data_IF_889955765321
#
_entry.id   IF_889955765321
#
_cell.length_a   1.000
_cell.length_b   1.000
_cell.length_c   1.000
_cell.angle_alpha   90.00
_cell.angle_beta   90.00
_cell.angle_gamma   90.00
#
_symmetry.space_group_name_H-M   'P 1'
#
loop_
_entity.id
_entity.type
_entity.pdbx_description
1 polymer ?
#
# COMPACT_ATOMS: atom_id res chain seq x y z
N UNK A 1 -25.44 20.22 2.05
CA UNK A 1 -24.82 18.98 2.35
C UNK A 1 -23.18 19.16 2.35
N UNK A 2 -23.15 18.54 3.97
CA UNK A 2 -21.72 19.45 4.20
C UNK A 2 -20.51 18.79 3.63
N UNK A 3 -19.24 18.81 2.98
CA UNK A 3 -18.55 17.72 2.45
C UNK A 3 -17.98 17.07 3.07
N UNK A 4 -18.34 16.61 4.40
CA UNK A 4 -17.56 15.55 5.61
C UNK A 4 -18.80 13.96 5.04
N UNK A 5 -20.30 14.36 3.95
CA UNK A 5 -20.93 13.46 3.89
C UNK A 5 -20.56 12.77 2.77
N UNK A 6 -19.92 13.22 2.23
CA UNK A 6 -19.32 12.38 0.31
C UNK A 6 -17.76 11.18 0.68
N UNK A 7 -17.40 11.13 1.56
CA UNK A 7 -16.92 9.37 1.84
C UNK A 7 -17.60 8.88 2.46
N UNK A 8 -18.46 8.09 1.78
CA UNK A 8 -19.56 7.06 2.37
C UNK A 8 -18.78 6.14 2.99
N UNK A 9 -18.81 5.82 4.04
CA UNK A 9 -18.45 4.32 4.85
C UNK A 9 -17.45 3.18 4.25
N UNK A 10 -18.32 3.28 3.46
CA UNK A 10 -18.59 1.91 2.36
C UNK A 10 -17.61 1.65 1.44
N UNK A 11 -16.63 3.32 0.87
CA UNK A 11 -15.48 3.36 -0.12
C UNK A 11 -14.35 3.14 1.10
N UNK A 12 -14.01 3.83 2.26
CA UNK A 12 -13.08 3.23 3.00
C UNK A 12 -13.03 2.01 3.58
N UNK A 13 -13.99 1.24 3.98
CA UNK A 13 -14.40 -0.41 4.07
C UNK A 13 -13.63 -0.98 2.90
N UNK A 14 -14.16 -0.45 1.66
CA UNK A 14 -13.34 -1.25 0.66
C UNK A 14 -12.10 -1.04 0.72
N UNK A 15 -11.68 0.28 0.88
CA UNK A 15 -10.06 0.68 0.55
C UNK A 15 -9.31 -0.29 1.85
N UNK A 16 -10.04 -0.41 2.71
CA UNK A 16 -9.46 -1.08 3.95
C UNK A 16 -9.45 -2.71 3.72
N UNK A 17 -10.42 -2.99 3.19
CA UNK A 17 -10.69 -4.54 3.27
C UNK A 17 -9.39 -4.56 2.03
N UNK A 18 -8.88 -4.00 1.21
CA UNK A 18 -8.13 -4.56 0.11
C UNK A 18 -6.85 -4.46 0.38
N UNK A 19 -6.83 -3.56 1.02
CA UNK A 19 -5.37 -3.11 2.05
C UNK A 19 -5.58 -4.27 3.28
N UNK A 20 -6.18 -5.02 3.52
CA UNK A 20 -6.15 -6.27 4.53
C UNK A 20 -5.55 -7.38 3.32
N UNK A 21 -6.43 -7.75 2.10
CA UNK A 21 -6.36 -8.61 1.43
C UNK A 21 -4.95 -8.56 0.93
N UNK A 22 -3.79 -7.29 0.83
CA UNK A 22 -3.07 -7.22 0.12
C UNK A 22 -1.62 -7.44 1.54
N UNK A 23 -2.25 -7.36 2.20
CA UNK A 23 -1.09 -7.97 3.94
C UNK A 23 -1.30 -9.31 3.88
N UNK A 24 -2.99 -9.84 4.32
CA UNK A 24 -2.96 -11.31 4.62
C UNK A 24 -2.78 -12.47 3.74
N UNK A 25 -3.23 -12.09 2.13
CA UNK A 25 -2.96 -13.71 1.26
C UNK A 25 -1.72 -13.36 0.48
N UNK A 26 -0.83 -12.17 0.53
CA UNK A 26 0.01 -12.03 -0.06
C UNK A 26 0.44 -11.90 -1.41
N UNK A 27 -1.20 -12.34 -1.87
CA UNK A 27 -1.24 -12.18 -3.27
C UNK A 27 -1.57 -10.90 -3.81
N UNK A 28 -0.67 -10.70 -4.20
CA UNK A 28 -0.67 -8.87 -4.79
C UNK A 28 -1.76 -9.15 -6.68
N UNK A 29 -1.57 -10.37 -6.77
CA UNK A 29 -2.64 -10.89 -8.35
C UNK A 29 -3.73 -10.31 -7.84
N UNK A 30 -4.77 -10.39 -6.83
CA UNK A 30 -5.67 -10.08 -7.05
C UNK A 30 -5.98 -8.19 -6.86
N UNK A 31 -4.90 -7.79 -6.37
CA UNK A 31 -4.93 -5.89 -6.32
C UNK A 31 -4.38 -5.40 -8.03
N UNK A 32 -3.79 -6.49 -8.56
CA UNK A 32 -3.13 -6.13 -9.62
C UNK A 32 -4.28 -5.90 -11.09
N UNK A 33 -5.23 -6.26 -11.03
CA UNK A 33 -6.10 -6.06 -11.59
C UNK A 33 -6.66 -4.18 -11.55
N UNK A 34 -6.14 -3.83 -10.89
CA UNK A 34 -6.54 -2.79 -10.53
C UNK A 34 -5.08 -1.96 -10.83
N UNK A 35 -3.96 -2.18 -11.66
CA UNK A 35 -2.90 -1.48 -12.07
C UNK A 35 -2.93 -0.27 -12.31
N UNK A 36 -4.40 -0.06 -13.19
CA UNK A 36 -4.86 1.22 -13.56
C UNK A 36 -4.79 2.60 -12.78
N UNK A 37 -4.91 2.13 -11.05
CA UNK A 37 -5.13 3.56 -9.98
C UNK A 37 -3.75 4.05 -10.00
N UNK A 38 -3.58 4.75 -9.46
CA UNK A 38 -2.36 5.26 -8.67
C UNK A 38 -1.70 4.45 -7.71
N UNK A 39 -2.70 4.18 -7.15
CA UNK A 39 -2.54 3.46 -5.22
C UNK A 39 -1.51 1.89 -5.98
N UNK A 40 -2.38 1.40 -7.12
CA UNK A 40 -1.93 -0.06 -7.58
C UNK A 40 -0.69 0.35 -8.70
N UNK A 41 -0.09 0.85 -8.95
CA UNK A 41 0.79 1.40 -9.60
C UNK A 41 2.15 1.36 -8.50
N UNK A 42 2.15 2.58 -7.85
CA UNK A 42 2.69 2.29 -6.42
C UNK A 42 3.33 0.93 -5.97
N UNK A 43 1.96 0.04 -5.56
CA UNK A 43 2.34 -1.29 -4.70
C UNK A 43 3.23 -1.97 -5.85
N UNK A 44 2.71 -1.89 -7.56
CA UNK A 44 3.41 -2.94 -8.01
C UNK A 44 4.79 -2.21 -7.80
N UNK A 45 4.99 -1.16 -8.19
CA UNK A 45 6.84 -0.57 -7.51
C UNK A 45 7.35 -0.95 -6.90
N UNK A 46 6.37 -0.71 -5.65
CA UNK A 46 6.77 -1.54 -4.44
C UNK A 46 7.58 -2.83 -4.17
N UNK A 47 6.53 -3.53 -4.80
CA UNK A 47 7.00 -5.05 -5.51
C UNK A 47 8.42 -5.28 -5.94
N UNK A 48 8.29 -4.34 -6.72
CA UNK A 48 9.15 -5.13 -7.59
C UNK A 48 10.95 -4.20 -7.08
N UNK A 49 10.10 -3.02 -6.43
CA UNK A 49 12.09 -2.64 -5.51
C UNK A 49 12.02 -3.32 -4.02
N UNK A 50 11.20 -3.77 -3.85
CA UNK A 50 11.66 -5.28 -2.36
C UNK A 50 12.33 -6.10 -3.17
N UNK A 51 11.82 -7.06 -4.52
CA UNK A 51 12.34 -8.19 -4.78
C UNK A 51 13.73 -7.71 -5.45
N UNK A 52 14.25 -6.86 -5.84
CA UNK A 52 15.63 -6.17 -6.16
C UNK A 52 16.41 -6.03 -5.63
N UNK A 53 16.03 -5.89 -4.22
CA UNK A 53 16.60 -5.11 -3.00
C UNK A 53 17.14 -6.64 -2.24
N UNK A 54 16.29 -7.16 -2.28
CA UNK A 54 16.31 -9.13 -1.69
C UNK A 54 17.04 -9.90 -2.54
N UNK A 55 17.10 -9.57 -3.73
CA UNK A 55 18.06 -10.26 -4.57
C UNK A 55 19.41 -9.74 -4.40
N UNK A 56 19.92 -8.46 -4.36
CA UNK A 56 20.71 -8.00 -3.94
C UNK A 56 21.57 -7.94 -2.55
N UNK A 57 20.62 -8.77 -1.94
CA UNK A 57 21.00 -8.72 0.03
C UNK A 57 21.99 -9.48 -0.14
N UNK A 58 22.88 -9.75 0.56
CA UNK A 58 24.27 -10.29 1.08
C UNK A 58 23.75 -11.04 2.12
N UNK A 59 23.79 -9.81 3.60
CA UNK A 59 23.66 -10.46 5.21
C UNK A 59 22.24 -9.93 5.22
N UNK A 60 21.69 -10.85 6.45
CA UNK A 60 20.25 -10.80 6.94
C UNK A 60 20.15 -9.57 7.72
N UNK A 61 20.33 -8.31 7.93
CA UNK A 61 20.25 -7.00 7.99
C UNK A 61 20.20 -6.07 6.96
N UNK A 62 20.54 -6.48 5.58
CA UNK A 62 20.21 -5.82 4.88
C UNK A 62 18.90 -6.77 4.28
N UNK A 63 18.31 -7.84 4.56
CA UNK A 63 17.05 -8.20 4.16
C UNK A 63 15.70 -7.74 4.83
N UNK A 64 16.16 -7.06 6.06
CA UNK A 64 15.64 -6.65 7.23
C UNK A 64 15.23 -4.95 6.79
N UNK A 65 16.48 -4.76 6.15
CA UNK A 65 16.48 -2.97 5.58
C UNK A 65 15.11 -3.04 4.36
N UNK A 66 15.68 -4.08 3.37
CA UNK A 66 14.68 -4.25 2.05
C UNK A 66 13.14 -4.20 2.73
N UNK A 67 12.91 -5.37 3.62
CA UNK A 67 11.35 -5.66 4.02
C UNK A 67 10.52 -4.20 4.24
N UNK A 68 12.02 -3.57 5.32
CA UNK A 68 11.55 -2.11 5.88
C UNK A 68 11.29 -1.26 4.96
N UNK A 69 11.74 -1.41 4.32
CA UNK A 69 12.04 -0.14 3.15
C UNK A 69 10.39 -0.30 2.27
N UNK A 70 11.22 -0.97 1.80
CA UNK A 70 10.15 -1.73 0.43
C UNK A 70 8.96 -2.29 1.05
N UNK A 71 8.46 -2.86 1.73
CA UNK A 71 7.52 -3.88 2.25
C UNK A 71 6.57 -2.78 2.92
N UNK A 72 7.00 -1.98 4.07
CA UNK A 72 6.34 -1.79 4.89
C UNK A 72 6.14 -0.02 4.21
N UNK A 73 7.21 0.67 4.45
CA UNK A 73 7.01 1.91 4.21
C UNK A 73 6.79 2.48 2.78
N UNK A 74 7.22 2.08 1.55
CA UNK A 74 7.22 2.33 0.69
C UNK A 74 5.20 2.07 0.29
N UNK A 75 5.21 0.89 0.73
CA UNK A 75 3.47 0.92 1.13
C UNK A 75 2.94 1.47 1.66
N UNK A 76 3.04 1.79 2.70
CA UNK A 76 2.55 2.54 4.12
C UNK A 76 2.43 4.32 2.56
N UNK A 77 3.41 4.61 2.49
CA UNK A 77 3.07 5.68 1.42
C UNK A 77 2.14 5.76 0.11
N UNK A 78 2.29 4.27 -0.52
CA UNK A 78 1.37 4.08 -1.83
C UNK A 78 -0.10 4.56 -1.06
N UNK A 79 -0.74 4.11 -0.10
CA UNK A 79 -1.89 4.21 0.78
C UNK A 79 -2.42 5.30 1.34
N UNK A 80 -0.82 5.99 1.58
CA UNK A 80 -1.10 7.58 2.06
C UNK A 80 -2.62 8.29 1.01
N UNK A 81 -1.90 8.43 -0.29
CA UNK A 81 -2.80 9.10 -1.65
C UNK A 81 -4.06 8.51 -1.69
N UNK A 82 -4.56 7.07 -1.19
CA UNK A 82 -5.57 6.81 -0.83
C UNK A 82 -6.95 7.01 0.34
N UNK A 83 -6.06 7.35 1.31
CA UNK A 83 -6.54 7.68 2.15
C UNK A 83 -7.45 9.02 1.98
N UNK A 84 -8.67 9.41 2.93
CA UNK A 84 -9.02 11.14 3.01
C UNK A 84 -8.23 11.60 4.09
N UNK A 85 -7.47 12.94 3.88
CA UNK A 85 -6.78 13.71 4.48
C UNK A 85 -7.45 13.72 6.05
N UNK A 86 -6.58 13.38 6.99
CA UNK A 86 -6.79 13.32 8.71
C UNK A 86 -7.35 14.50 9.50
N UNK A 87 -8.91 14.09 9.33
CA UNK A 87 -9.28 15.65 10.12
C UNK A 87 -8.87 15.44 11.47
N UNK A 88 -7.43 15.09 11.77
CA UNK A 88 -6.67 14.69 13.01
C UNK A 88 -5.97 15.74 13.74
N UNK A 89 -5.75 16.50 12.99
CA UNK A 89 -4.37 17.61 12.29
C UNK A 89 -5.92 18.72 12.72
N UNK A 90 -5.95 19.17 13.97
CA UNK A 90 -6.28 20.16 14.48
C UNK A 90 -5.93 20.30 16.19
#
# INVERSE_FOLDING_TARGET
VSTAQAYSPSVMNRILTLGAYQVIEGSMEKGLAKSQTSTGRCLNWARLNLAQCIAAAHFPSEEAYCTGKHAIAEVGSCWAEALPPSTLAN
#
